data_IF_337013176888
#
_entry.id   IF_337013176888
#
_cell.length_a   1.000
_cell.length_b   1.000
_cell.length_c   1.000
_cell.angle_alpha   90.00
_cell.angle_beta   90.00
_cell.angle_gamma   90.00
#
_symmetry.space_group_name_H-M   'P 1'
#
loop_
_entity.id
_entity.type
_entity.pdbx_description
1 polymer ?
#
# COMPACT_ATOMS: atom_id res chain seq x y z
N UNK A 1 -1.33 -14.42 1.92
CA UNK A 1 -1.06 -14.40 3.91
C UNK A 1 -2.04 -12.79 3.90
N UNK A 2 -3.16 -13.04 4.28
CA UNK A 2 -4.01 -12.14 4.60
C UNK A 2 -3.40 -10.98 5.79
N UNK A 3 -2.69 -10.25 5.71
CA UNK A 3 -2.43 -9.44 7.15
C UNK A 3 -3.56 -8.90 7.36
N UNK A 4 -3.59 -8.88 8.68
CA UNK A 4 -5.29 -8.47 9.60
C UNK A 4 -5.00 -7.13 9.13
N UNK A 5 -5.90 -6.82 9.06
CA UNK A 5 -6.01 -4.86 7.97
C UNK A 5 -6.05 -4.23 9.60
N UNK A 6 -6.36 -5.02 10.61
CA UNK A 6 -6.40 -4.45 12.00
C UNK A 6 -5.40 -4.79 12.91
N UNK A 7 -4.65 -4.04 13.24
CA UNK A 7 -3.14 -4.63 14.49
C UNK A 7 -3.80 -5.05 15.83
N UNK A 8 -3.42 -5.75 16.94
CA UNK A 8 -3.61 -5.95 17.99
C UNK A 8 -3.69 -4.69 18.95
N UNK A 9 -2.74 -3.46 18.69
CA UNK A 9 -3.35 -2.48 19.55
C UNK A 9 -4.12 -1.38 19.50
N UNK A 10 -4.63 -1.64 18.02
CA UNK A 10 -5.83 -0.65 17.21
C UNK A 10 -7.07 -1.22 18.05
N UNK A 11 -6.70 -2.61 17.68
CA UNK A 11 -8.12 -3.45 18.28
C UNK A 11 -8.24 -3.07 19.96
N UNK A 12 -7.59 -2.97 20.90
CA UNK A 12 -7.63 -2.84 21.91
C UNK A 12 -8.31 -1.38 21.97
N UNK A 13 -7.57 -0.29 21.52
CA UNK A 13 -8.51 0.84 21.34
C UNK A 13 -9.31 1.03 20.66
N UNK A 14 -9.92 0.64 19.73
CA UNK A 14 -11.34 0.15 19.25
C UNK A 14 -12.33 -0.75 20.42
N UNK A 15 -11.91 -1.33 21.08
CA UNK A 15 -12.25 -2.51 22.42
C UNK A 15 -12.75 -0.86 23.53
N UNK A 16 -12.15 -0.24 23.90
CA UNK A 16 -12.59 0.91 24.47
C UNK A 16 -13.17 1.65 23.81
N UNK A 17 -12.59 1.91 23.16
CA UNK A 17 -13.97 2.95 22.39
C UNK A 17 -15.58 2.68 22.35
N UNK A 18 -15.14 1.83 22.30
CA UNK A 18 -16.62 0.62 22.25
C UNK A 18 -17.11 0.66 23.91
N UNK A 19 -16.55 0.80 24.43
CA UNK A 19 -16.73 0.77 26.13
C UNK A 19 -17.26 1.75 26.56
N UNK A 20 -16.52 3.18 25.97
CA UNK A 20 -16.66 4.38 26.49
C UNK A 20 -18.32 4.94 25.61
N UNK A 21 -18.15 4.83 24.52
CA UNK A 21 -19.53 4.42 23.53
C UNK A 21 -20.72 3.87 24.35
N UNK A 22 -20.74 3.37 24.36
CA UNK A 22 -21.70 2.29 25.43
C UNK A 22 -21.70 2.91 26.56
N UNK A 23 -21.09 3.20 27.34
CA UNK A 23 -21.11 3.42 28.97
C UNK A 23 -21.75 5.42 28.92
N UNK A 24 -21.65 6.17 27.75
CA UNK A 24 -21.46 7.49 27.70
C UNK A 24 -22.81 7.69 26.85
N UNK A 25 -23.99 6.82 27.60
CA UNK A 25 -25.22 6.68 26.88
C UNK A 25 -26.65 7.96 27.14
N UNK A 26 -25.55 9.27 27.38
CA UNK A 26 -26.50 10.37 27.54
C UNK A 26 -26.39 11.47 26.30
N UNK A 27 -25.40 11.04 25.77
CA UNK A 27 -25.23 12.00 23.88
C UNK A 27 -25.73 11.16 23.13
N UNK A 28 -26.63 11.86 22.36
CA UNK A 28 -26.79 11.92 20.78
C UNK A 28 -25.87 10.89 20.02
N UNK A 29 -24.67 11.35 20.16
CA UNK A 29 -23.35 11.06 19.39
C UNK A 29 -23.23 9.96 19.71
N UNK A 30 -22.90 9.07 20.47
CA UNK A 30 -23.14 7.81 20.77
C UNK A 30 -23.66 6.70 20.66
N UNK A 31 -25.18 7.28 20.29
CA UNK A 31 -26.36 6.22 20.01
C UNK A 31 -25.92 6.28 18.24
N UNK A 32 -25.69 7.09 17.76
CA UNK A 32 -25.81 7.41 16.18
C UNK A 32 -24.21 6.45 15.83
N UNK A 33 -23.01 6.67 16.86
CA UNK A 33 -22.07 5.97 16.31
C UNK A 33 -22.31 4.56 16.85
N UNK A 34 -22.76 3.82 17.30
CA UNK A 34 -23.32 2.57 18.13
C UNK A 34 -23.66 1.56 17.37
N UNK A 35 -25.19 2.96 16.56
CA UNK A 35 -26.51 1.93 15.90
C UNK A 35 -25.57 2.15 14.19
N UNK A 36 -24.86 3.28 13.85
CA UNK A 36 -24.24 3.07 12.74
C UNK A 36 -23.38 2.19 12.14
N UNK A 37 -22.75 1.76 13.67
CA UNK A 37 -20.96 0.45 13.53
C UNK A 37 -22.05 -1.08 13.92
N UNK A 38 -22.68 -1.22 13.84
CA UNK A 38 -24.02 -2.33 14.82
C UNK A 38 -24.27 -2.92 13.31
N UNK A 39 -25.08 -1.69 12.32
CA UNK A 39 -25.34 -1.90 11.15
C UNK A 39 -24.17 -2.47 9.97
N UNK A 40 -23.44 -1.33 9.68
CA UNK A 40 -22.56 -2.07 9.03
C UNK A 40 -21.67 -3.14 9.11
N UNK A 41 -21.67 -3.23 10.49
CA UNK A 41 -20.96 -4.70 11.13
C UNK A 41 -21.59 -6.01 10.53
N UNK A 42 -23.32 -5.57 10.56
CA UNK A 42 -24.43 -6.60 9.86
C UNK A 42 -24.23 -6.86 8.27
N UNK A 43 -24.00 -5.99 7.75
CA UNK A 43 -23.51 -5.65 6.47
C UNK A 43 -22.32 -6.48 6.01
N UNK A 44 -20.99 -6.10 6.75
CA UNK A 44 -19.94 -7.24 6.17
C UNK A 44 -20.23 -8.13 6.95
N UNK A 45 -20.86 -9.00 7.77
CA UNK A 45 -20.95 -10.68 7.71
C UNK A 45 -21.64 -10.94 6.97
N UNK A 46 -22.67 -10.03 6.20
CA UNK A 46 -23.17 -10.65 4.65
C UNK A 46 -22.34 -10.39 3.74
N UNK A 47 -21.56 -9.66 3.92
CA UNK A 47 -21.15 -9.14 2.18
C UNK A 47 -19.54 -9.04 2.90
N UNK A 48 -18.67 -9.69 2.76
CA UNK A 48 -17.43 -9.22 3.14
C UNK A 48 -16.77 -8.59 2.74
N UNK A 49 -16.99 -8.44 1.11
CA UNK A 49 -15.80 -7.49 0.11
C UNK A 49 -16.08 -6.39 0.29
N UNK A 50 -17.37 -5.60 1.39
CA UNK A 50 -17.79 -4.13 1.63
C UNK A 50 -16.56 -4.16 2.70
N UNK A 51 -15.58 -4.80 3.66
CA UNK A 51 -15.20 -4.69 4.69
C UNK A 51 -14.40 -3.28 4.45
N UNK A 52 -14.10 -2.25 3.76
CA UNK A 52 -13.55 -0.90 3.56
C UNK A 52 -14.78 -0.17 4.04
N UNK A 53 -15.68 -0.36 3.97
CA UNK A 53 -16.97 0.72 4.60
C UNK A 53 -17.02 0.92 6.47
N UNK A 54 -16.03 -0.23 7.01
CA UNK A 54 -16.14 -0.20 8.23
C UNK A 54 -14.81 0.55 9.20
N UNK A 55 -14.22 1.13 7.54
CA UNK A 55 -12.95 1.87 8.52
C UNK A 55 -13.37 3.40 8.95
N UNK A 56 -14.41 4.23 8.64
CA UNK A 56 -14.98 5.19 8.98
C UNK A 56 -14.85 4.71 10.76
N UNK A 57 -16.41 4.36 11.07
CA UNK A 57 -16.45 3.78 12.41
C UNK A 57 -15.45 3.58 13.23
N UNK A 58 -14.33 2.37 12.40
CA UNK A 58 -13.06 1.83 13.19
C UNK A 58 -12.58 3.03 14.03
N UNK A 59 -12.24 4.40 13.21
CA UNK A 59 -11.08 5.21 13.40
C UNK A 59 -12.25 5.66 14.69
N UNK A 60 -13.24 6.38 14.22
CA UNK A 60 -13.98 6.87 14.97
C UNK A 60 -14.15 6.38 16.44
N UNK A 61 -14.08 5.07 16.73
CA UNK A 61 -14.07 3.91 17.92
C UNK A 61 -12.62 4.06 18.34
N UNK A 62 -11.30 3.96 17.53
CA UNK A 62 -10.28 4.38 18.02
C UNK A 62 -9.83 6.08 18.44
N UNK A 63 -10.23 6.78 17.92
CA UNK A 63 -10.24 8.66 18.54
C UNK A 63 -10.82 8.23 19.78
N UNK A 64 -11.96 7.87 20.13
CA UNK A 64 -13.00 7.91 21.18
C UNK A 64 -12.44 7.09 22.28
N UNK A 65 -11.68 6.08 21.88
CA UNK A 65 -11.06 5.11 23.10
C UNK A 65 -9.74 5.76 23.86
N UNK A 66 -9.06 6.71 22.55
CA UNK A 66 -7.67 7.30 23.05
C UNK A 66 -8.24 8.43 24.04
N UNK A 67 -9.16 9.03 23.50
CA UNK A 67 -9.97 10.31 24.20
C UNK A 67 -10.04 9.71 25.56
N UNK A 68 -11.06 8.57 25.74
CA UNK A 68 -11.87 8.15 26.69
C UNK A 68 -10.22 7.86 27.70
N UNK A 69 -9.17 7.36 27.46
CA UNK A 69 -8.36 6.74 28.33
C UNK A 69 -7.45 8.00 28.78
N UNK A 70 -7.36 8.94 28.07
CA UNK A 70 -7.09 10.29 28.57
C UNK A 70 -7.68 11.42 29.51
N UNK A 71 -8.88 11.34 28.99
CA UNK A 71 -9.62 11.64 29.83
C UNK A 71 -9.75 10.46 31.38
N UNK A 72 -9.50 9.47 31.32
CA UNK A 72 -9.66 9.31 32.43
C UNK A 72 -8.33 8.98 33.27
N UNK A 73 -7.66 9.34 33.29
CA UNK A 73 -5.74 9.66 33.26
C UNK A 73 -6.21 10.69 33.80
N UNK A 74 -6.77 12.14 33.37
CA UNK A 74 -6.85 13.36 34.37
C UNK A 74 -7.91 13.59 35.35
N UNK A 75 -9.27 12.64 34.96
CA UNK A 75 -9.68 12.36 35.91
C UNK A 75 -9.23 11.81 37.21
N UNK A 76 -8.65 10.98 37.52
CA UNK A 76 -7.97 10.41 38.20
C UNK A 76 -6.84 11.14 38.89
N UNK A 77 -6.34 12.49 38.70
CA UNK A 77 -5.25 13.14 38.95
C UNK A 77 -5.80 15.03 38.47
N UNK A 78 -7.14 15.28 39.29
CA UNK A 78 -7.58 16.77 38.92
C UNK A 78 -6.59 17.40 39.32
N UNK A 79 -5.99 17.34 40.53
CA UNK A 79 -5.20 18.85 41.27
C UNK A 79 -3.41 18.63 41.21
N UNK A 80 -2.89 16.90 40.52
CA UNK A 80 -1.58 17.24 40.89
C UNK A 80 -1.01 17.57 39.17
N UNK A 81 -0.48 18.83 38.91
CA UNK A 81 0.34 18.87 37.42
C UNK A 81 1.04 17.80 36.93
N UNK A 82 1.91 17.60 38.25
CA UNK A 82 3.29 16.32 37.11
C UNK A 82 2.88 15.03 37.23
N UNK A 83 1.38 14.32 37.77
CA UNK A 83 0.66 13.41 37.70
C UNK A 83 0.08 13.40 36.55
N UNK A 84 -0.58 14.59 36.00
CA UNK A 84 -1.11 14.62 34.37
C UNK A 84 -0.26 14.30 33.81
N UNK A 85 0.95 15.30 33.34
CA UNK A 85 1.98 15.31 32.33
C UNK A 85 2.64 13.82 32.29
N UNK A 86 2.77 12.96 33.38
CA UNK A 86 3.49 11.88 33.67
C UNK A 86 2.73 10.47 33.24
N UNK A 87 1.29 10.99 33.60
CA UNK A 87 0.29 9.81 32.75
C UNK A 87 0.52 10.14 30.73
N UNK A 88 0.97 11.54 30.00
CA UNK A 88 1.04 11.58 28.66
C UNK A 88 1.73 10.59 28.24
N UNK A 89 3.35 10.51 29.45
CA UNK A 89 4.57 9.82 28.64
C UNK A 89 4.01 8.73 28.05
N UNK A 90 3.38 7.73 28.71
CA UNK A 90 3.09 6.44 28.37
C UNK A 90 1.98 6.50 26.90
N UNK A 91 1.18 7.23 27.43
CA UNK A 91 0.02 7.28 26.37
C UNK A 91 1.05 7.13 24.97
N UNK A 92 1.87 8.74 25.33
CA UNK A 92 2.59 8.94 24.13
C UNK A 92 3.40 7.80 23.47
N UNK A 93 3.94 7.43 23.91
CA UNK A 93 4.95 5.96 23.73
C UNK A 93 3.99 5.16 23.00
N UNK A 94 2.60 5.00 23.47
CA UNK A 94 2.03 3.76 22.83
C UNK A 94 1.36 4.49 21.52
N UNK A 95 1.23 5.22 21.45
CA UNK A 95 0.52 6.30 20.06
C UNK A 95 1.59 6.35 19.32
N UNK A 96 2.66 6.45 19.66
CA UNK A 96 4.42 6.53 18.36
C UNK A 96 4.34 5.27 18.33
N UNK A 97 4.37 4.17 19.19
CA UNK A 97 4.77 2.72 18.72
C UNK A 97 3.81 2.01 17.50
N UNK A 98 2.07 2.72 17.93
CA UNK A 98 1.17 2.29 17.26
C UNK A 98 1.30 2.83 15.79
N UNK A 99 1.59 4.18 15.55
CA UNK A 99 2.15 4.63 14.23
C UNK A 99 3.14 4.32 13.40
N UNK A 100 4.11 4.09 13.69
CA UNK A 100 5.41 3.09 13.57
C UNK A 100 5.16 1.66 13.07
N UNK A 101 4.17 1.17 14.19
CA UNK A 101 3.55 -0.06 13.12
C UNK A 101 2.87 -0.36 12.00
N UNK A 102 1.79 0.43 12.33
CA UNK A 102 1.08 1.24 10.93
C UNK A 102 1.41 1.09 9.82
N UNK A 103 2.43 2.63 9.96
CA UNK A 103 3.40 2.68 8.89
C UNK A 103 4.10 1.48 8.55
N UNK A 104 4.60 0.54 9.03
CA UNK A 104 5.32 -0.42 8.42
C UNK A 104 4.57 -1.61 8.12
N UNK A 105 3.46 -1.56 8.43
CA UNK A 105 2.16 -2.41 8.20
C UNK A 105 1.84 -1.94 6.65
N UNK A 106 1.38 -0.77 6.44
CA UNK A 106 1.32 0.15 5.20
C UNK A 106 2.74 0.00 4.08
N UNK A 107 3.99 -0.02 4.51
CA UNK A 107 4.97 -0.16 3.82
C UNK A 107 4.72 -1.14 3.18
N UNK A 108 4.98 -2.74 4.03
CA UNK A 108 4.20 -4.38 4.10
C UNK A 108 3.22 -4.30 2.75
N UNK A 109 2.21 -3.95 2.87
CA UNK A 109 0.93 -3.63 2.72
C UNK A 109 1.39 -3.36 0.90
N UNK A 110 1.90 -2.05 0.57
CA UNK A 110 2.41 -1.50 -0.36
C UNK A 110 3.15 -2.57 -1.29
N UNK A 111 4.40 -3.07 -0.73
CA UNK A 111 5.28 -4.27 -1.14
C UNK A 111 4.08 -5.80 -1.48
N UNK A 112 3.32 -6.02 -1.02
CA UNK A 112 2.95 -7.23 -1.28
C UNK A 112 1.57 -7.25 -2.03
N UNK A 113 0.82 -6.33 -1.67
CA UNK A 113 -0.67 -6.20 -2.28
C UNK A 113 -0.76 -5.87 -4.29
N UNK A 114 -1.16 -6.79 -4.53
CA UNK A 114 -1.00 -6.90 -6.12
C UNK A 114 -2.51 -6.21 -6.83
N UNK A 115 -3.25 -6.04 -6.30
CA UNK A 115 -4.60 -5.22 -6.37
C UNK A 115 -3.97 -3.65 -6.97
N UNK A 116 -3.75 -2.87 -5.90
CA UNK A 116 -3.32 -1.08 -6.21
C UNK A 116 -2.12 -0.64 -6.81
N UNK A 117 -0.85 -1.89 -6.71
CA UNK A 117 0.35 -1.99 -7.66
C UNK A 117 -0.02 -2.31 -9.36
N UNK A 118 -0.85 -3.18 -9.31
CA UNK A 118 -1.31 -3.29 -10.96
C UNK A 118 -1.53 -2.05 -11.74
N UNK A 119 -1.83 -1.22 -11.05
CA UNK A 119 -2.00 0.32 -11.66
C UNK A 119 -1.15 0.76 -11.64
N UNK A 120 -0.09 1.10 -11.15
CA UNK A 120 0.89 1.59 -10.94
C UNK A 120 2.29 1.20 -11.94
N UNK A 121 2.96 1.94 -12.68
CA UNK A 121 4.30 0.86 -13.20
C UNK A 121 5.77 1.81 -12.47
N UNK A 122 6.03 1.14 -12.37
CA UNK A 122 7.96 1.26 -12.02
C UNK A 122 8.66 0.79 -13.12
N UNK A 123 8.36 0.35 -14.75
CA UNK A 123 8.91 0.03 -15.17
C UNK A 123 9.96 1.17 -16.26
N UNK A 124 9.51 1.96 -16.01
CA UNK A 124 10.67 3.55 -16.34
C UNK A 124 12.14 3.94 -15.38
N UNK A 125 11.39 3.82 -14.10
CA UNK A 125 12.64 3.48 -13.18
C UNK A 125 13.64 2.86 -13.68
N UNK A 126 12.82 1.59 -13.14
CA UNK A 126 13.94 0.54 -13.60
C UNK A 126 14.44 0.51 -14.87
N UNK A 127 14.02 1.06 -15.92
CA UNK A 127 14.32 0.87 -17.30
C UNK A 127 15.71 1.46 -17.52
N UNK A 128 14.99 3.06 -16.59
CA UNK A 128 16.23 4.17 -16.91
C UNK A 128 17.49 4.08 -16.19
N UNK A 129 17.07 3.33 -14.45
CA UNK A 129 18.19 3.23 -13.65
C UNK A 129 19.28 2.00 -14.08
N UNK A 130 19.06 0.66 -14.32
CA UNK A 130 19.24 -0.45 -15.06
C UNK A 130 20.15 -0.46 -16.17
N UNK A 131 19.96 0.09 -17.30
CA UNK A 131 20.33 0.50 -18.70
C UNK A 131 20.69 1.42 -18.99
N UNK A 132 21.90 1.42 -20.08
CA UNK A 132 22.53 2.33 -20.61
C UNK A 132 21.39 3.31 -21.42
N UNK A 133 22.16 4.55 -21.48
CA UNK A 133 21.25 6.22 -22.43
C UNK A 133 21.03 5.37 -23.66
N UNK A 134 21.72 4.46 -24.64
CA UNK A 134 21.74 4.03 -26.19
C UNK A 134 20.64 3.09 -25.94
N UNK A 135 19.89 2.77 -25.16
CA UNK A 135 18.86 1.41 -24.97
C UNK A 135 18.08 1.57 -26.53
N UNK A 136 18.23 -0.09 -26.84
CA UNK A 136 17.10 0.25 -28.12
C UNK A 136 15.41 -0.95 -27.73
N UNK A 137 14.93 -0.59 -27.22
CA UNK A 137 13.26 -1.00 -26.69
C UNK A 137 12.66 -1.56 -27.80
N UNK A 138 12.00 -2.75 -27.78
CA UNK A 138 10.70 -3.52 -28.80
C UNK A 138 9.91 -3.44 -27.25
N UNK A 139 8.36 -2.88 -27.65
CA UNK A 139 7.36 -2.68 -27.03
C UNK A 139 6.28 -3.17 -27.75
N UNK A 140 5.23 -3.70 -26.94
CA UNK A 140 4.24 -4.16 -27.61
C UNK A 140 3.01 -2.74 -28.26
N UNK A 141 2.16 -3.29 -28.91
CA UNK A 141 1.64 -2.09 -30.13
C UNK A 141 1.13 -1.22 -29.08
N UNK A 142 0.37 -1.71 -27.80
CA UNK A 142 -0.25 -0.92 -26.05
C UNK A 142 0.27 -0.07 -25.86
N UNK A 143 1.55 -0.05 -25.91
CA UNK A 143 2.36 0.62 -24.66
C UNK A 143 3.77 1.08 -26.25
N UNK A 144 3.62 1.11 -26.79
CA UNK A 144 4.54 2.07 -28.00
C UNK A 144 4.49 3.50 -27.88
N UNK A 145 3.10 4.03 -27.16
CA UNK A 145 2.91 5.25 -27.88
C UNK A 145 3.52 6.05 -26.32
N UNK A 146 3.62 5.20 -25.03
CA UNK A 146 4.15 5.53 -23.82
C UNK A 146 5.40 5.73 -23.96
N UNK A 147 6.30 4.62 -24.67
CA UNK A 147 7.72 4.98 -24.63
C UNK A 147 8.29 5.09 -25.99
N UNK A 148 6.94 5.69 -26.70
CA UNK A 148 7.86 7.16 -27.70
C UNK A 148 8.07 8.42 -27.51
N UNK A 149 7.72 8.06 -26.13
CA UNK A 149 7.75 9.71 -25.09
C UNK A 149 9.17 9.89 -25.06
N UNK A 150 9.58 8.30 -24.23
CA UNK A 150 11.13 8.26 -24.32
C UNK A 150 12.05 8.69 -25.08
N UNK A 151 11.54 8.59 -26.32
CA UNK A 151 12.53 8.99 -27.85
C UNK A 151 12.11 9.85 -27.90
N UNK A 152 11.31 10.42 -27.74
CA UNK A 152 11.50 12.12 -27.97
C UNK A 152 12.09 12.87 -26.97
N UNK A 153 12.43 12.12 -25.72
CA UNK A 153 13.41 12.66 -24.45
C UNK A 153 15.02 12.48 -25.21
N UNK A 154 15.20 11.69 -26.09
CA UNK A 154 16.37 10.62 -26.44
C UNK A 154 17.22 9.97 -25.49
N UNK A 155 16.61 9.52 -24.68
CA UNK A 155 16.68 8.81 -23.44
C UNK A 155 16.55 6.89 -24.07
N UNK A 156 16.04 6.65 -25.05
CA UNK A 156 16.27 5.05 -26.02
C UNK A 156 15.39 5.37 -27.28
N UNK A 157 15.28 4.46 -27.95
CA UNK A 157 15.17 4.27 -29.32
C UNK A 157 13.83 3.25 -29.23
N UNK A 158 12.75 3.16 -29.81
CA UNK A 158 11.91 1.98 -29.88
C UNK A 158 11.78 1.75 -31.53
N UNK A 159 12.59 0.38 -31.36
CA UNK A 159 12.28 -0.18 -32.84
C UNK A 159 10.94 -1.63 -32.67
N UNK A 160 10.85 -2.06 -33.65
CA UNK A 160 9.73 -2.54 -34.22
C UNK A 160 10.28 -4.20 -34.71
N UNK A 161 11.43 -4.07 -34.75
CA UNK A 161 12.78 -5.53 -35.47
C UNK A 161 14.24 -5.72 -34.78
N UNK A 162 14.00 -7.08 -34.83
CA UNK A 162 15.62 -7.33 -33.79
C UNK A 162 16.57 -7.17 -35.14
N UNK A 163 17.49 -5.88 -34.81
CA UNK A 163 18.27 -5.58 -35.67
C UNK A 163 19.92 -5.64 -34.96
N UNK A 164 19.42 -5.04 -34.06
CA UNK A 164 20.70 -4.88 -33.16
C UNK A 164 21.57 -5.92 -32.45
N UNK A 165 22.58 -5.65 -31.89
CA UNK A 165 23.65 -7.11 -30.86
C UNK A 165 22.73 -7.07 -29.39
N UNK A 166 22.15 -5.40 -28.84
CA UNK A 166 21.30 -6.13 -27.66
C UNK A 166 20.25 -5.50 -27.90
N UNK A 167 19.18 -6.09 -27.42
CA UNK A 167 17.37 -5.05 -27.52
C UNK A 167 16.88 -5.94 -26.30
N UNK A 168 15.95 -5.02 -25.94
CA UNK A 168 15.32 -4.75 -24.43
C UNK A 168 13.83 -4.92 -24.76
N UNK A 169 13.45 -6.36 -24.51
CA UNK A 169 11.84 -6.47 -24.38
C UNK A 169 11.00 -6.08 -23.26
N UNK A 170 9.39 -5.50 -23.60
CA UNK A 170 8.46 -5.59 -22.68
C UNK A 170 8.46 -6.80 -22.03
N UNK A 171 7.89 -6.79 -20.65
CA UNK A 171 7.10 -7.99 -20.83
C UNK A 171 5.89 -8.77 -22.21
N UNK A 172 5.14 -7.69 -21.73
CA UNK A 172 4.06 -8.01 -22.78
C UNK A 172 4.58 -8.18 -24.33
N UNK A 173 5.72 -7.53 -24.90
CA UNK A 173 5.63 -7.92 -26.19
C UNK A 173 6.87 -9.24 -25.96
N UNK A 174 7.34 -9.76 -25.39
CA UNK A 174 8.31 -11.01 -24.81
C UNK A 174 7.10 -11.86 -24.94
N UNK A 175 6.06 -11.77 -24.59
CA UNK A 175 4.96 -12.83 -24.39
C UNK A 175 4.05 -13.04 -26.10
N UNK A 176 4.40 -12.13 -27.05
CA UNK A 176 3.53 -11.80 -28.07
C UNK A 176 4.66 -12.11 -29.66
N UNK A 177 5.80 -11.95 -29.17
CA UNK A 177 6.73 -11.81 -30.13
C UNK A 177 7.35 -13.11 -30.08
N UNK A 178 7.79 -13.95 -31.56
CA UNK A 178 8.25 -14.85 -31.34
C UNK A 178 9.79 -14.45 -31.54
N UNK A 179 10.68 -15.06 -30.26
CA UNK A 179 11.81 -14.62 -30.55
C UNK A 179 12.65 -15.46 -31.25
N UNK A 180 13.66 -14.85 -32.35
CA UNK A 180 14.92 -15.71 -33.31
C UNK A 180 15.56 -16.17 -32.35
N UNK A 181 16.19 -17.49 -33.14
CA UNK A 181 17.14 -18.59 -32.61
C UNK A 181 18.47 -18.13 -32.52
N UNK A 182 18.66 -17.26 -32.89
CA UNK A 182 19.95 -16.33 -32.44
C UNK A 182 20.33 -15.07 -31.34
N UNK A 183 18.86 -14.79 -30.92
CA UNK A 183 18.73 -14.28 -29.78
C UNK A 183 18.83 -14.99 -28.57
N UNK A 184 19.46 -14.69 -27.56
CA UNK A 184 19.74 -15.31 -26.07
C UNK A 184 19.47 -14.38 -24.90
N UNK A 185 18.89 -14.63 -23.86
CA UNK A 185 18.37 -13.89 -22.54
C UNK A 185 19.72 -13.50 -21.49
N UNK A 186 20.37 -12.62 -21.77
CA UNK A 186 21.34 -12.07 -20.91
C UNK A 186 21.00 -11.73 -19.52
N UNK A 187 19.69 -11.38 -19.52
CA UNK A 187 19.51 -10.45 -18.09
C UNK A 187 17.72 -10.29 -18.04
N UNK A 188 17.25 -10.38 -16.99
CA UNK A 188 15.99 -9.97 -17.00
C UNK A 188 15.96 -8.95 -15.63
N UNK A 189 15.18 -8.39 -16.11
CA UNK A 189 15.02 -6.62 -15.14
C UNK A 189 13.86 -7.13 -14.71
N UNK A 190 13.66 -7.28 -13.26
CA UNK A 190 13.10 -6.85 -12.42
C UNK A 190 12.34 -5.69 -11.26
N UNK A 191 11.24 -5.75 -11.06
CA UNK A 191 10.79 -4.95 -10.33
C UNK A 191 10.74 -5.46 -8.85
N UNK A 192 10.88 -3.95 -7.63
CA UNK A 192 10.77 -4.90 -6.20
C UNK A 192 9.35 -5.33 -5.87
N UNK A 193 8.54 -6.13 -6.30
CA UNK A 193 7.18 -6.82 -6.58
C UNK A 193 7.81 -8.15 -6.11
N UNK A 194 7.12 -8.81 -5.49
CA UNK A 194 6.99 -10.55 -5.24
C UNK A 194 6.85 -11.32 -6.22
N UNK A 195 5.35 -10.97 -6.62
CA UNK A 195 4.42 -11.24 -7.68
C UNK A 195 5.12 -10.40 -9.41
N UNK A 196 4.67 -11.36 -9.95
CA UNK A 196 5.10 -10.83 -11.36
C UNK A 196 5.98 -8.98 -11.43
N UNK A 197 7.07 -9.90 -10.94
CA UNK A 197 8.06 -8.94 -10.74
C UNK A 197 9.02 -8.83 -12.15
N UNK A 198 9.13 -9.44 -13.24
CA UNK A 198 9.58 -9.22 -14.10
C UNK A 198 8.99 -8.75 -15.02
N UNK A 199 10.04 -7.35 -15.94
CA UNK A 199 9.27 -6.25 -16.69
C UNK A 199 9.84 -6.29 -17.96
N UNK A 200 11.08 -6.57 -17.89
CA UNK A 200 12.00 -6.63 -19.18
C UNK A 200 13.26 -7.16 -19.25
N UNK A 201 13.22 -7.81 -20.27
CA UNK A 201 14.25 -8.95 -21.04
C UNK A 201 15.46 -8.10 -22.07
N UNK A 202 16.46 -8.38 -21.20
CA UNK A 202 17.81 -8.20 -22.29
C UNK A 202 17.90 -9.46 -23.14
N UNK A 203 17.86 -9.28 -24.14
CA UNK A 203 18.05 -10.07 -25.14
C UNK A 203 19.70 -9.70 -25.85
N UNK A 204 20.53 -10.50 -25.88
CA UNK A 204 21.81 -10.69 -26.75
C UNK A 204 22.00 -11.49 -28.14
N UNK A 205 22.32 -11.04 -28.91
CA UNK A 205 22.70 -11.66 -30.34
C UNK A 205 23.77 -12.32 -30.07
N UNK A 206 23.78 -13.63 -30.32
CA UNK A 206 24.91 -15.04 -30.18
C UNK A 206 25.55 -15.03 -31.45
#
# INVERSE_FOLDING_TARGET
>A
MISPIINPATSILIAIGLYFTFIAKHSAKSYLINIWTTILLLVCIINPTTITILFTPILILTITGLQGLINTWYALFPKNPYARIFGLIPISIFVFNLLITNLSVFALSYRYSPQPLAAFSQDLNILLEKTDSNRILMVSKNEEDFYKTLERQGRAKVKNKFEDSEVILSKEAYQNVKIPVNYSIKRILVSNRKYNADRFYVLRRG
#
